data_IF_854907885480
#
_entry.id   IF_854907885480
#
_cell.length_a   1.000
_cell.length_b   1.000
_cell.length_c   1.000
_cell.angle_alpha   90.00
_cell.angle_beta   90.00
_cell.angle_gamma   90.00
#
_symmetry.space_group_name_H-M   'P 1'
#
loop_
_entity.id
_entity.type
_entity.pdbx_description
1 polymer ?
#
# COMPACT_ATOMS: atom_id res chain seq x y z
N UNK A 1 14.29 56.22 34.45
CA UNK A 1 16.05 56.82 33.88
C UNK A 1 16.63 55.48 34.44
N UNK A 2 17.56 55.27 33.47
CA UNK A 2 19.04 54.29 33.01
C UNK A 2 18.06 53.03 32.38
N UNK A 3 18.89 52.85 31.11
CA UNK A 3 19.15 52.64 30.06
C UNK A 3 20.46 51.49 30.16
N UNK A 4 20.13 50.94 29.69
CA UNK A 4 21.42 49.81 29.54
C UNK A 4 21.30 49.31 28.34
N UNK A 5 22.00 50.20 27.26
CA UNK A 5 22.68 49.40 25.81
C UNK A 5 24.09 48.72 25.66
N UNK A 6 24.67 47.55 25.55
CA UNK A 6 25.62 47.24 24.66
C UNK A 6 25.54 46.19 24.26
N UNK A 7 25.90 46.70 22.70
CA UNK A 7 26.01 45.75 21.52
C UNK A 7 27.41 44.58 21.92
N UNK A 8 27.43 43.52 21.35
CA UNK A 8 28.32 42.80 21.16
C UNK A 8 27.92 42.36 19.64
N UNK A 9 28.42 42.32 18.73
CA UNK A 9 28.19 41.63 17.38
C UNK A 9 29.87 41.40 16.90
N UNK A 10 29.99 40.09 16.88
CA UNK A 10 31.44 39.07 15.97
C UNK A 10 31.30 38.17 14.87
N UNK A 11 31.72 39.12 14.18
CA UNK A 11 31.76 38.57 12.92
C UNK A 11 32.98 37.70 12.42
N UNK A 12 32.62 37.02 12.41
CA UNK A 12 33.32 35.36 11.69
C UNK A 12 33.04 35.16 10.75
N UNK A 13 34.41 35.81 9.74
CA UNK A 13 34.63 35.35 8.20
C UNK A 13 35.49 34.45 8.13
N UNK A 14 35.49 33.03 7.95
CA UNK A 14 36.28 32.32 6.43
C UNK A 14 36.51 31.13 6.65
N UNK A 15 36.32 30.16 5.75
CA UNK A 15 36.07 28.52 5.25
C UNK A 15 35.60 28.12 4.50
N UNK A 16 36.25 29.22 3.07
CA UNK A 16 36.52 28.81 1.49
C UNK A 16 37.47 27.52 1.46
N UNK A 17 36.81 26.23 1.35
CA UNK A 17 37.35 25.04 1.08
C UNK A 17 36.90 24.09 -0.37
N UNK A 18 37.44 24.61 -1.22
CA UNK A 18 37.36 24.20 -2.13
C UNK A 18 37.79 22.56 -2.34
N UNK A 19 36.84 21.81 -2.60
CA UNK A 19 36.57 20.14 -3.34
C UNK A 19 36.35 20.31 -4.66
N UNK A 20 37.21 20.35 -5.48
CA UNK A 20 37.40 20.50 -7.05
C UNK A 20 37.55 18.68 -7.08
N UNK A 21 36.50 17.38 -7.99
CA UNK A 21 37.11 16.49 -8.85
C UNK A 21 36.05 15.38 -8.09
N UNK A 22 34.89 14.58 -7.75
CA UNK A 22 34.99 13.39 -8.34
C UNK A 22 33.23 13.51 -8.93
N UNK A 23 33.55 13.99 -10.82
CA UNK A 23 33.09 13.40 -11.94
C UNK A 23 33.01 11.95 -12.05
N UNK A 24 32.44 11.30 -11.98
CA UNK A 24 31.80 9.94 -12.93
C UNK A 24 31.12 9.52 -12.41
N UNK A 25 29.94 9.17 -12.50
CA UNK A 25 28.50 8.36 -12.83
C UNK A 25 27.47 8.80 -12.70
N UNK A 26 27.00 10.06 -13.35
CA UNK A 26 25.94 10.93 -13.77
C UNK A 26 25.77 10.55 -15.00
N UNK A 27 25.42 9.46 -15.24
CA UNK A 27 24.73 9.28 -16.49
C UNK A 27 24.29 7.76 -16.32
N UNK A 28 22.68 7.66 -16.04
CA UNK A 28 21.86 6.29 -16.44
C UNK A 28 20.25 6.89 -15.31
N UNK A 29 20.24 8.06 -15.01
CA UNK A 29 19.15 8.55 -14.29
C UNK A 29 18.63 9.79 -14.97
N UNK A 30 18.74 10.28 -15.93
CA UNK A 30 18.36 11.33 -16.46
C UNK A 30 16.96 10.65 -17.25
N UNK A 31 16.12 10.24 -16.66
CA UNK A 31 14.95 10.06 -17.03
C UNK A 31 13.92 11.20 -16.73
N UNK A 32 13.93 11.99 -17.73
CA UNK A 32 13.09 13.25 -18.29
C UNK A 32 12.69 13.75 -16.99
N UNK A 33 13.47 14.97 -16.66
CA UNK A 33 13.25 16.27 -15.52
C UNK A 33 11.93 16.64 -16.42
N UNK A 34 11.58 16.51 -17.44
CA UNK A 34 10.51 17.46 -18.27
C UNK A 34 9.16 16.83 -18.08
N UNK A 35 9.06 15.73 -17.25
CA UNK A 35 7.72 15.25 -16.93
C UNK A 35 7.41 15.41 -15.55
N UNK A 36 7.89 16.59 -14.44
CA UNK A 36 7.42 16.79 -13.78
C UNK A 36 5.80 17.37 -13.62
N UNK A 37 5.03 16.54 -13.41
CA UNK A 37 3.42 17.24 -13.49
C UNK A 37 3.45 18.65 -12.81
N UNK A 38 2.85 19.35 -13.58
CA UNK A 38 3.05 21.06 -12.74
C UNK A 38 2.25 20.84 -11.14
N UNK A 39 3.76 21.00 -10.08
CA UNK A 39 3.40 21.06 -8.69
C UNK A 39 2.66 22.26 -8.61
N UNK A 40 0.98 21.50 -8.06
CA UNK A 40 0.18 22.42 -7.39
C UNK A 40 0.93 23.61 -6.58
N UNK A 41 1.14 24.80 -6.83
CA UNK A 41 1.34 25.95 -6.20
C UNK A 41 0.24 26.16 -4.95
N UNK A 42 -0.01 26.13 -3.80
CA UNK A 42 -0.57 27.02 -2.73
C UNK A 42 -0.01 28.32 -2.32
N UNK A 43 -1.04 29.19 -2.04
CA UNK A 43 -0.97 30.54 -1.30
C UNK A 43 -0.40 30.00 0.11
N UNK A 44 0.47 31.00 0.81
CA UNK A 44 0.27 30.90 2.39
C UNK A 44 -0.44 30.66 3.36
N UNK A 45 -1.61 31.36 2.96
CA UNK A 45 -2.69 31.08 3.39
C UNK A 45 -3.46 29.65 3.56
N UNK A 46 -3.65 29.14 1.98
CA UNK A 46 -3.60 27.85 1.91
C UNK A 46 -3.12 26.70 2.60
N UNK A 47 -1.94 26.94 2.76
CA UNK A 47 -0.59 26.05 3.15
C UNK A 47 -0.79 25.99 4.89
N UNK A 48 -1.20 27.22 5.36
CA UNK A 48 -1.43 27.51 6.50
C UNK A 48 -2.35 26.91 7.38
N UNK A 49 -3.72 26.91 6.40
CA UNK A 49 -5.46 26.12 6.20
C UNK A 49 -4.82 24.50 6.25
N UNK A 50 -4.31 24.18 5.26
CA UNK A 50 -3.88 22.46 4.97
C UNK A 50 -2.97 22.13 6.43
N UNK A 51 -2.20 22.46 6.82
CA UNK A 51 -1.44 22.39 8.11
C UNK A 51 -2.08 22.61 8.94
N UNK A 52 -3.40 23.41 9.48
CA UNK A 52 -4.35 23.00 10.44
C UNK A 52 -4.73 21.89 10.45
N UNK A 53 -5.43 21.60 9.38
CA UNK A 53 -6.53 20.38 9.12
C UNK A 53 -5.71 19.13 9.51
N UNK A 54 -4.04 19.44 9.05
CA UNK A 54 -3.48 17.86 9.27
C UNK A 54 -2.90 17.41 10.76
N UNK A 55 -2.89 18.72 11.39
CA UNK A 55 -2.40 19.18 13.18
C UNK A 55 -4.22 18.20 13.37
N UNK A 56 -4.67 18.92 13.28
CA UNK A 56 -6.40 18.42 13.41
C UNK A 56 -6.91 16.61 13.40
N UNK A 57 -6.57 16.78 12.29
CA UNK A 57 -6.53 14.81 12.28
C UNK A 57 -5.82 14.14 13.08
N UNK A 58 -4.23 14.53 13.05
CA UNK A 58 -3.00 14.13 13.40
C UNK A 58 -3.59 13.57 15.28
N UNK A 59 -4.43 15.08 16.07
CA UNK A 59 -4.53 14.98 17.24
C UNK A 59 -6.05 14.07 17.56
N UNK A 60 -6.83 14.28 16.30
CA UNK A 60 -8.18 13.54 16.39
C UNK A 60 -7.59 11.90 16.48
N UNK A 61 -6.82 11.46 15.95
CA UNK A 61 -6.40 9.69 15.64
C UNK A 61 -5.37 9.42 15.93
N UNK A 62 -4.86 10.08 16.93
CA UNK A 62 -3.50 9.62 17.59
C UNK A 62 -4.03 8.48 18.40
N UNK A 63 -4.61 8.43 19.44
CA UNK A 63 -5.36 7.63 19.95
C UNK A 63 -6.03 6.38 19.34
N UNK A 64 -6.97 6.66 18.77
CA UNK A 64 -6.66 5.65 17.50
C UNK A 64 -5.94 4.51 17.20
N UNK A 65 -5.10 5.37 16.31
CA UNK A 65 -3.74 4.34 15.97
C UNK A 65 -2.92 3.89 17.29
N UNK A 66 -2.95 3.97 18.10
CA UNK A 66 -2.24 3.56 19.11
C UNK A 66 -3.21 2.34 19.19
N UNK A 67 -4.71 2.34 19.85
CA UNK A 67 -5.32 1.16 20.07
C UNK A 67 -5.61 0.36 18.66
N UNK A 68 -5.36 0.65 17.36
CA UNK A 68 -5.22 0.07 16.10
C UNK A 68 -4.44 -0.60 16.46
N UNK A 69 -3.34 -0.29 17.06
CA UNK A 69 -1.35 -1.00 16.68
C UNK A 69 -1.90 -1.97 18.39
N UNK A 70 -2.66 -1.71 19.66
CA UNK A 70 -2.56 -2.61 20.48
C UNK A 70 -3.49 -3.95 19.58
N UNK A 71 -4.67 -3.35 19.27
CA UNK A 71 -5.50 -4.45 19.06
C UNK A 71 -5.07 -5.35 17.74
N UNK A 72 -4.31 -5.07 17.20
CA UNK A 72 -3.26 -5.58 16.13
C UNK A 72 -2.00 -6.51 16.44
N UNK A 73 -1.60 -6.21 17.33
CA UNK A 73 -0.76 -6.87 18.11
C UNK A 73 -1.44 -8.05 19.26
N UNK A 74 -2.39 -7.98 19.41
CA UNK A 74 -3.36 -8.73 20.47
C UNK A 74 -3.72 -9.67 19.66
N UNK A 75 -4.16 -9.27 18.36
CA UNK A 75 -4.85 -9.85 17.48
C UNK A 75 -3.71 -11.20 16.89
N UNK A 76 -2.63 -10.83 16.64
CA UNK A 76 -1.81 -11.89 16.55
C UNK A 76 -1.23 -13.08 17.85
N UNK A 77 -1.28 -12.37 18.96
CA UNK A 77 -0.98 -13.18 19.64
C UNK A 77 -2.40 -13.80 20.19
N UNK A 78 -3.37 -13.33 19.93
CA UNK A 78 -5.22 -14.81 19.75
C UNK A 78 -4.78 -15.76 18.82
N UNK A 79 -4.55 -15.67 17.58
CA UNK A 79 -4.22 -15.99 16.31
C UNK A 79 -3.53 -17.56 16.51
N UNK A 80 -1.98 -16.91 17.31
CA UNK A 80 -0.69 -17.82 17.21
C UNK A 80 -1.02 -18.93 18.52
N UNK A 81 -1.78 -18.55 19.18
CA UNK A 81 -2.07 -19.71 20.36
C UNK A 81 -2.25 -20.69 19.77
N UNK A 82 -1.53 -21.55 20.74
CA UNK A 82 -1.69 -23.20 20.30
C UNK A 82 -3.55 -23.82 20.39
N UNK A 83 -4.35 -23.12 21.66
CA UNK A 83 -5.70 -23.30 21.65
C UNK A 83 -6.35 -21.60 21.45
N UNK A 84 -6.17 -21.27 20.03
CA UNK A 84 -7.43 -19.87 19.40
C UNK A 84 -8.75 -19.66 20.29
N UNK A 85 -8.73 -19.00 21.18
CA UNK A 85 -10.14 -18.14 21.52
C UNK A 85 -10.85 -17.95 20.26
N UNK A 86 -11.75 -18.33 19.77
CA UNK A 86 -12.17 -17.65 18.68
C UNK A 86 -13.41 -16.87 18.81
N UNK A 87 -14.19 -16.74 20.05
CA UNK A 87 -15.05 -15.70 20.65
C UNK A 87 -14.04 -14.83 20.91
N UNK A 88 -13.00 -14.51 21.52
CA UNK A 88 -12.06 -13.67 21.86
C UNK A 88 -11.61 -12.87 20.78
N UNK A 89 -11.23 -13.59 19.27
CA UNK A 89 -10.75 -13.44 18.03
C UNK A 89 -11.51 -12.63 17.66
N UNK A 90 -12.47 -12.98 17.28
CA UNK A 90 -13.95 -12.03 16.64
C UNK A 90 -13.86 -10.78 17.09
N UNK A 91 -14.35 -11.05 18.41
CA UNK A 91 -14.70 -9.65 18.93
C UNK A 91 -13.35 -8.41 19.38
N UNK A 92 -11.82 -8.85 18.69
CA UNK A 92 -10.94 -8.12 18.73
C UNK A 92 -10.64 -7.63 17.02
N UNK A 93 -11.59 -8.67 16.39
CA UNK A 93 -11.64 -8.16 14.88
C UNK A 93 -12.90 -6.95 14.57
N UNK A 94 -14.22 -7.04 15.39
CA UNK A 94 -15.05 -6.50 15.51
C UNK A 94 -14.33 -4.96 15.85
N UNK A 95 -13.69 -4.59 17.18
CA UNK A 95 -12.76 -3.24 17.48
C UNK A 95 -11.94 -2.91 16.42
N UNK A 96 -11.23 -3.95 16.02
CA UNK A 96 -10.19 -3.26 14.42
C UNK A 96 -11.08 -3.17 13.28
N UNK A 97 -12.17 -3.44 13.32
CA UNK A 97 -13.22 -2.85 12.00
C UNK A 97 -13.43 -1.40 12.35
N UNK A 98 -14.14 -1.32 13.59
CA UNK A 98 -14.77 -0.10 13.94
C UNK A 98 -13.78 0.79 14.10
N UNK A 99 -12.49 0.79 14.52
CA UNK A 99 -11.69 1.70 14.50
C UNK A 99 -11.21 2.01 13.36
N UNK A 100 -11.04 0.99 12.01
CA UNK A 100 -10.63 1.28 10.71
C UNK A 100 -12.04 2.37 10.31
N UNK A 101 -13.14 1.69 10.82
CA UNK A 101 -14.48 2.64 9.88
C UNK A 101 -14.31 4.37 10.52
N UNK A 102 -13.75 4.40 12.09
CA UNK A 102 -13.59 5.45 12.69
C UNK A 102 -12.44 6.59 11.86
N UNK A 103 -11.05 5.97 11.45
CA UNK A 103 -10.20 6.86 10.90
C UNK A 103 -10.34 6.76 9.50
N UNK A 104 -11.24 6.27 8.55
CA UNK A 104 -11.47 6.19 7.70
C UNK A 104 -12.19 7.44 7.53
N UNK A 105 -13.29 8.14 8.21
CA UNK A 105 -13.94 9.12 8.34
C UNK A 105 -13.58 10.18 8.54
N UNK A 106 -12.48 10.10 9.56
CA UNK A 106 -11.86 11.62 10.24
C UNK A 106 -11.02 11.53 8.45
N UNK A 107 -10.14 11.00 8.23
CA UNK A 107 -9.52 10.89 6.55
C UNK A 107 -10.27 11.70 5.63
N UNK A 108 -11.65 11.02 5.35
CA UNK A 108 -12.48 12.11 5.09
C UNK A 108 -12.49 12.89 5.05
N UNK A 109 -12.93 13.29 6.14
CA UNK A 109 -12.98 14.88 6.56
C UNK A 109 -12.08 15.72 6.61
N UNK A 110 -10.77 15.36 7.06
CA UNK A 110 -9.49 16.66 6.84
C UNK A 110 -9.60 16.38 5.06
N UNK A 111 -9.82 15.36 3.96
CA UNK A 111 -9.80 15.28 2.56
C UNK A 111 -10.69 16.54 2.08
N UNK A 112 -11.99 16.56 2.75
CA UNK A 112 -13.01 17.71 2.29
C UNK A 112 -12.82 18.71 2.95
N UNK A 113 -11.94 19.11 4.16
CA UNK A 113 -11.74 20.31 4.29
C UNK A 113 -10.70 20.94 3.48
N UNK A 114 -9.72 20.35 3.07
CA UNK A 114 -8.30 20.54 2.23
C UNK A 114 -8.82 20.56 0.85
N UNK A 115 -9.29 20.16 0.71
CA UNK A 115 -10.71 20.38 -0.81
C UNK A 115 -11.05 21.33 -0.80
N UNK A 116 -11.94 21.94 0.22
CA UNK A 116 -12.60 23.52 0.33
C UNK A 116 -11.74 24.50 0.58
N UNK A 117 -10.49 24.42 0.36
CA UNK A 117 -9.40 25.46 0.72
C UNK A 117 -8.50 25.70 -0.54
N UNK A 118 -8.91 24.66 -1.51
CA UNK A 118 -8.88 24.72 -3.18
C UNK A 118 -9.25 25.89 -4.21
N UNK A 119 -8.71 26.22 -5.18
CA UNK A 119 -8.97 26.76 -6.01
C UNK A 119 -9.54 25.35 -6.90
N UNK A 120 -10.45 25.76 -7.67
CA UNK A 120 -11.05 24.79 -9.01
C UNK A 120 -10.13 24.23 -10.19
N UNK A 121 -9.08 25.23 -10.42
CA UNK A 121 -7.59 24.95 -11.07
C UNK A 121 -6.86 23.89 -10.09
N UNK A 122 -6.85 24.21 -8.84
CA UNK A 122 -6.23 23.36 -8.03
C UNK A 122 -7.18 22.11 -7.81
N UNK A 123 -8.01 21.65 -7.89
CA UNK A 123 -8.99 20.87 -7.90
C UNK A 123 -8.51 19.97 -8.88
N UNK A 124 -8.70 20.84 -9.93
CA UNK A 124 -8.61 19.57 -11.08
C UNK A 124 -7.55 19.14 -11.62
N UNK A 125 -6.16 19.71 -11.06
CA UNK A 125 -4.89 19.23 -10.74
C UNK A 125 -4.30 18.27 -9.52
N UNK A 126 -5.56 18.03 -8.96
CA UNK A 126 -5.89 16.55 -8.00
C UNK A 126 -6.06 15.37 -8.72
N UNK A 127 -4.99 14.53 -8.97
CA UNK A 127 -6.11 13.06 -9.56
C UNK A 127 -6.64 12.91 -8.17
N UNK A 128 -8.36 12.71 -8.88
CA UNK A 128 -9.11 12.42 -8.46
C UNK A 128 -8.85 11.00 -8.47
N UNK A 129 -8.41 10.54 -7.19
CA UNK A 129 -7.93 8.74 -6.95
C UNK A 129 -7.35 8.18 -8.48
N UNK A 130 -6.39 8.57 -9.59
CA UNK A 130 -6.21 7.69 -10.23
C UNK A 130 -4.78 6.78 -9.96
N UNK A 131 -5.11 5.72 -9.44
CA UNK A 131 -4.38 4.66 -9.42
C UNK A 131 -4.34 4.36 -11.23
N UNK A 132 -4.08 5.08 -11.85
CA UNK A 132 -4.54 4.92 -13.11
C UNK A 132 -2.61 3.82 -13.30
N UNK A 133 -3.28 2.74 -13.33
CA UNK A 133 -1.88 1.90 -14.28
C UNK A 133 -0.25 1.97 -13.91
N UNK A 134 -0.04 2.80 -12.87
CA UNK A 134 1.65 2.68 -12.83
C UNK A 134 2.19 1.86 -12.37
N UNK A 135 1.33 0.40 -12.72
CA UNK A 135 2.04 -1.14 -12.58
C UNK A 135 2.94 -1.36 -14.31
N UNK A 136 1.50 -0.81 -15.48
CA UNK A 136 1.53 -1.68 -16.68
C UNK A 136 2.42 -0.40 -18.11
N UNK A 137 3.00 0.01 -17.57
CA UNK A 137 4.65 0.43 -18.68
C UNK A 137 5.69 0.10 -17.93
N UNK A 138 5.69 -0.78 -17.42
CA UNK A 138 7.64 -1.45 -17.24
C UNK A 138 8.14 -2.56 -17.75
N UNK A 139 7.28 -2.97 -18.77
CA UNK A 139 7.72 -4.39 -19.07
C UNK A 139 7.88 -4.49 -20.57
N UNK A 140 7.65 -3.40 -21.42
CA UNK A 140 7.65 -3.33 -23.12
C UNK A 140 9.17 -2.74 -23.69
N UNK A 141 9.68 -2.18 -22.59
CA UNK A 141 11.35 -1.16 -23.17
C UNK A 141 12.34 -2.10 -22.42
N UNK A 142 12.48 -3.52 -21.91
CA UNK A 142 13.31 -4.00 -21.01
C UNK A 142 14.34 -5.11 -21.76
N UNK A 143 13.22 -5.35 -23.13
CA UNK A 143 14.18 -6.85 -23.81
C UNK A 143 14.63 -6.55 -25.60
N UNK A 144 15.36 -5.11 -25.56
CA UNK A 144 15.61 -4.88 -27.14
C UNK A 144 16.99 -4.49 -26.98
N UNK A 145 17.68 -3.98 -25.55
CA UNK A 145 19.31 -4.19 -25.49
C UNK A 145 19.88 -5.12 -24.43
N UNK A 146 20.02 -6.51 -25.35
CA UNK A 146 21.66 -6.83 -25.21
C UNK A 146 21.00 -8.86 -26.52
N UNK A 147 20.91 -7.96 -27.36
CA UNK A 147 21.38 -8.76 -28.99
C UNK A 147 22.13 -8.14 -29.09
N UNK A 148 23.69 -8.35 -28.84
CA UNK A 148 24.80 -8.15 -29.73
C UNK A 148 25.27 -8.66 -31.20
N UNK A 149 24.31 -8.28 -32.17
CA UNK A 149 24.45 -8.55 -33.24
C UNK A 149 25.76 -9.44 -34.24
N UNK A 150 26.31 -10.37 -33.58
CA UNK A 150 27.06 -11.27 -34.87
C UNK A 150 26.28 -11.39 -35.84
N UNK A 151 26.58 -10.27 -37.10
CA UNK A 151 26.36 -9.76 -38.28
C UNK A 151 27.15 -11.07 -38.63
N UNK A 152 27.10 -12.39 -38.84
CA UNK A 152 28.05 -13.36 -39.97
C UNK A 152 27.28 -14.37 -40.75
N UNK A 153 26.49 -14.89 -41.62
CA UNK A 153 26.44 -15.96 -42.37
C UNK A 153 25.23 -16.64 -42.06
N UNK A 154 24.53 -16.83 -42.95
CA UNK A 154 23.40 -18.09 -43.39
C UNK A 154 22.01 -18.13 -42.98
N UNK A 155 21.16 -17.82 -44.41
CA UNK A 155 20.76 -18.90 -44.72
C UNK A 155 19.84 -19.11 -44.09
N UNK A 156 18.50 -19.40 -43.69
CA UNK A 156 17.55 -19.86 -44.37
C UNK A 156 15.89 -19.56 -44.02
N UNK A 157 15.07 -18.74 -44.49
CA UNK A 157 13.81 -18.52 -44.23
C UNK A 157 13.38 -20.43 -44.43
N UNK A 158 13.11 -19.87 -43.18
CA UNK A 158 11.47 -21.08 -42.86
C UNK A 158 10.41 -20.41 -42.11
N UNK A 159 9.49 -20.22 -43.14
CA UNK A 159 7.79 -20.80 -42.34
C UNK A 159 7.48 -19.68 -41.27
N UNK A 160 6.49 -18.62 -41.33
CA UNK A 160 5.88 -18.10 -40.20
C UNK A 160 4.35 -19.01 -40.69
N UNK A 161 3.90 -20.11 -39.89
CA UNK A 161 2.88 -20.81 -39.71
C UNK A 161 2.90 -21.57 -38.40
N UNK A 162 2.06 -21.50 -37.50
CA UNK A 162 1.53 -22.29 -35.94
C UNK A 162 2.62 -21.02 -35.25
N UNK A 163 1.43 -20.26 -34.81
CA UNK A 163 1.95 -19.24 -33.82
C UNK A 163 0.71 -19.66 -32.62
N UNK A 164 0.24 -20.47 -32.34
CA UNK A 164 -0.90 -20.76 -31.54
C UNK A 164 -0.81 -21.98 -30.19
N UNK A 165 0.03 -21.66 -29.85
CA UNK A 165 0.03 -23.04 -29.02
C UNK A 165 1.21 -23.07 -27.85
N UNK A 166 2.13 -22.02 -27.76
CA UNK A 166 2.89 -21.57 -26.36
C UNK A 166 3.22 -20.26 -26.07
N UNK A 167 1.75 -19.88 -25.47
CA UNK A 167 2.31 -18.32 -24.73
C UNK A 167 1.82 -18.73 -23.36
N UNK A 168 1.68 -20.01 -23.04
CA UNK A 168 1.62 -20.42 -21.46
C UNK A 168 2.61 -21.32 -20.67
N UNK A 169 3.57 -22.07 -21.37
CA UNK A 169 4.26 -23.06 -20.69
C UNK A 169 5.63 -22.44 -20.03
N UNK A 170 6.11 -20.76 -20.48
CA UNK A 170 7.43 -20.60 -20.45
C UNK A 170 7.28 -18.97 -18.36
N UNK A 171 6.06 -19.20 -18.30
CA UNK A 171 6.33 -18.58 -17.16
C UNK A 171 6.21 -19.18 -15.56
N UNK A 172 6.36 -20.59 -15.46
CA UNK A 172 6.26 -21.49 -14.42
C UNK A 172 7.63 -21.72 -13.76
N UNK A 173 8.80 -21.95 -14.62
CA UNK A 173 9.79 -22.57 -14.73
C UNK A 173 10.80 -21.83 -13.91
N UNK A 174 10.41 -20.98 -13.29
CA UNK A 174 11.87 -20.61 -12.48
C UNK A 174 11.07 -19.09 -11.15
N UNK A 175 9.78 -20.11 -10.78
CA UNK A 175 9.27 -19.68 -9.54
C UNK A 175 10.20 -20.64 -8.73
N UNK A 176 10.88 -20.65 -7.74
CA UNK A 176 11.38 -21.49 -6.10
C UNK A 176 9.96 -21.88 -6.23
N UNK A 177 9.76 -23.59 -5.87
CA UNK A 177 8.39 -23.85 -5.22
C UNK A 177 8.47 -24.30 -4.41
N UNK A 178 7.68 -22.69 -3.92
CA UNK A 178 7.53 -22.59 -2.38
C UNK A 178 7.04 -23.04 -1.61
N UNK A 179 7.44 -24.61 -1.24
CA UNK A 179 6.52 -25.55 -0.82
C UNK A 179 7.73 -25.70 0.02
N UNK A 180 7.56 -24.68 0.95
CA UNK A 180 8.77 -23.97 2.27
C UNK A 180 8.13 -24.94 3.75
N UNK A 181 6.62 -25.37 3.58
CA UNK A 181 6.59 -26.67 4.72
C UNK A 181 6.04 -27.69 3.97
N UNK A 182 6.64 -28.49 2.64
CA UNK A 182 7.10 -29.48 2.62
C UNK A 182 5.30 -30.01 2.67
N UNK A 183 4.48 -29.59 1.90
CA UNK A 183 3.28 -30.31 1.77
C UNK A 183 3.31 -31.52 1.46
N UNK A 184 2.33 -32.74 1.62
CA UNK A 184 1.94 -34.12 0.57
C UNK A 184 1.16 -33.78 0.21
N UNK A 185 1.27 -34.61 -0.87
CA UNK A 185 0.38 -34.54 -1.74
C UNK A 185 -1.12 -34.48 -1.50
N UNK A 186 -1.79 -35.07 -0.66
CA UNK A 186 -2.95 -35.10 0.24
C UNK A 186 -3.08 -33.73 0.58
N UNK A 187 -2.33 -33.08 1.10
CA UNK A 187 -2.64 -32.06 1.95
C UNK A 187 -2.70 -30.61 1.25
N UNK A 188 -1.96 -30.94 -0.09
CA UNK A 188 -1.97 -29.94 -1.51
C UNK A 188 -3.36 -30.58 -1.49
N UNK A 189 -4.13 -30.65 -1.56
CA UNK A 189 -5.48 -31.13 -2.88
C UNK A 189 -6.35 -30.86 -1.68
N UNK A 190 -6.30 -30.86 -0.84
CA UNK A 190 -7.42 -30.50 0.99
C UNK A 190 -6.83 -28.78 1.06
N UNK A 191 -5.84 -28.59 0.95
CA UNK A 191 -5.45 -26.57 0.60
C UNK A 191 -6.21 -26.34 -0.37
N UNK A 192 -6.44 -26.87 -1.28
CA UNK A 192 -6.95 -26.07 -2.65
C UNK A 192 -8.21 -25.99 -2.59
N UNK A 193 -8.97 -26.90 -2.07
CA UNK A 193 -10.27 -27.54 -1.79
C UNK A 193 -10.74 -26.51 -1.16
N UNK A 194 -10.16 -26.19 0.50
CA UNK A 194 -10.24 -24.96 1.15
C UNK A 194 -10.31 -23.86 0.67
N UNK A 195 -9.39 -23.50 -0.59
CA UNK A 195 -9.41 -22.42 -0.77
C UNK A 195 -10.34 -22.12 -1.68
N UNK A 196 -10.79 -23.24 -2.74
CA UNK A 196 -11.86 -22.88 -3.36
C UNK A 196 -12.70 -22.84 -2.94
N UNK A 197 -13.49 -23.57 -1.56
CA UNK A 197 -14.96 -23.24 -0.89
C UNK A 197 -14.60 -21.83 -0.03
N UNK A 198 -13.70 -21.22 0.21
CA UNK A 198 -13.46 -20.08 0.73
C UNK A 198 -13.76 -19.33 0.03
N UNK A 199 -13.29 -19.31 -1.04
CA UNK A 199 -13.29 -17.95 -2.90
C UNK A 199 -14.72 -17.99 -3.21
N UNK A 200 -15.43 -19.10 -3.10
CA UNK A 200 -16.70 -19.59 -3.38
C UNK A 200 -17.79 -18.56 -2.39
N UNK A 201 -17.60 -19.01 -1.08
CA UNK A 201 -18.36 -18.50 0.43
C UNK A 201 -18.27 -17.08 0.26
N UNK A 202 -17.07 -16.65 0.25
CA UNK A 202 -16.62 -15.12 0.22
C UNK A 202 -17.03 -14.25 -0.93
N UNK A 203 -17.48 -15.20 -2.31
CA UNK A 203 -17.41 -13.91 -3.50
C UNK A 203 -18.62 -13.22 -3.66
N UNK A 204 -19.71 -13.55 -2.91
CA UNK A 204 -21.14 -12.47 -2.92
C UNK A 204 -20.60 -11.26 -2.30
N UNK A 205 -19.80 -11.24 -1.11
CA UNK A 205 -19.30 -10.36 -0.20
C UNK A 205 -18.50 -9.84 -0.89
N UNK A 206 -17.77 -10.10 -1.37
CA UNK A 206 -16.49 -9.52 -2.26
C UNK A 206 -17.16 -8.87 -3.49
N UNK A 207 -17.97 -9.15 -4.35
CA UNK A 207 -18.75 -8.87 -5.34
C UNK A 207 -19.51 -7.16 -4.33
N UNK A 208 -20.05 -7.28 -3.72
CA UNK A 208 -20.95 -6.40 -3.11
C UNK A 208 -19.84 -5.30 -2.75
N UNK A 209 -18.36 -5.71 -2.14
CA UNK A 209 -17.82 -4.77 -1.21
C UNK A 209 -17.25 -3.93 -2.83
N UNK A 210 -17.01 -4.27 -4.12
CA UNK A 210 -16.74 -4.05 -5.51
C UNK A 210 -17.42 -2.71 -5.74
N UNK A 211 -18.80 -3.41 -6.00
CA UNK A 211 -20.11 -2.59 -5.96
C UNK A 211 -20.03 -1.34 -5.09
N UNK A 212 -19.42 -1.26 -3.97
CA UNK A 212 -19.65 -0.13 -2.92
C UNK A 212 -18.83 0.70 -3.05
N UNK A 213 -17.34 -0.05 -3.43
CA UNK A 213 -16.27 0.54 -3.86
C UNK A 213 -16.22 1.40 -5.19
N UNK A 214 -17.20 0.95 -6.20
CA UNK A 214 -17.79 1.65 -7.22
C UNK A 214 -18.57 3.14 -6.84
N UNK A 215 -19.43 2.25 -6.14
CA UNK A 215 -20.13 3.71 -5.67
C UNK A 215 -19.35 4.71 -4.94
N UNK A 216 -18.52 4.28 -4.49
CA UNK A 216 -17.65 4.78 -3.71
C UNK A 216 -16.92 6.39 -4.33
N UNK A 217 -16.20 5.27 -5.68
CA UNK A 217 -16.04 5.98 -6.36
C UNK A 217 -16.52 7.32 -7.05
N UNK A 218 -17.72 6.76 -7.89
CA UNK A 218 -18.92 7.46 -8.03
C UNK A 218 -19.21 9.16 -7.55
N UNK A 219 -19.32 8.70 -6.25
CA UNK A 219 -20.03 9.57 -5.46
C UNK A 219 -18.12 10.92 -5.29
N UNK A 220 -17.13 10.12 -4.84
CA UNK A 220 -15.73 10.84 -4.88
C UNK A 220 -15.72 11.87 -6.24
N UNK A 221 -16.10 11.20 -7.54
CA UNK A 221 -16.42 12.16 -8.65
C UNK A 221 -17.28 13.04 -9.24
N UNK A 222 -18.70 13.07 -8.45
CA UNK A 222 -19.74 14.08 -8.85
C UNK A 222 -19.15 15.39 -8.64
N UNK A 223 -19.73 16.17 -9.24
CA UNK A 223 -19.51 17.84 -8.97
C UNK A 223 -19.69 18.28 -7.19
N UNK A 224 -21.05 17.73 -7.01
CA UNK A 224 -20.69 17.98 -5.30
C UNK A 224 -21.45 16.30 -4.61
N UNK A 225 -20.56 16.44 -3.94
CA UNK A 225 -20.44 15.43 -2.70
C UNK A 225 -21.28 15.41 -1.52
N UNK A 226 -21.49 14.70 -1.39
CA UNK A 226 -22.52 14.13 -0.61
C UNK A 226 -21.91 13.87 0.61
N UNK A 227 -21.45 14.13 1.61
CA UNK A 227 -20.80 13.60 2.93
C UNK A 227 -21.60 12.37 3.48
N UNK A 228 -22.94 12.20 3.62
CA UNK A 228 -23.79 11.35 4.07
C UNK A 228 -23.65 10.02 3.38
N UNK A 229 -24.15 10.44 2.17
CA UNK A 229 -23.51 8.96 1.50
C UNK A 229 -22.53 8.35 1.16
N UNK A 230 -21.20 9.12 1.47
CA UNK A 230 -20.18 8.82 1.52
C UNK A 230 -19.79 8.04 3.01
N UNK A 231 -20.84 8.67 4.01
CA UNK A 231 -20.66 7.83 5.33
C UNK A 231 -21.63 6.62 5.72
N UNK A 232 -22.38 6.49 4.63
CA UNK A 232 -23.30 5.21 4.98
C UNK A 232 -22.63 4.44 4.13
N UNK A 233 -22.39 4.70 3.46
CA UNK A 233 -21.20 3.73 2.03
C UNK A 233 -19.84 3.26 2.52
N UNK A 234 -19.34 4.13 3.21
CA UNK A 234 -17.69 3.65 4.27
C UNK A 234 -18.19 2.41 5.64
N UNK A 235 -19.74 2.75 5.79
CA UNK A 235 -20.36 1.27 6.72
C UNK A 235 -20.45 0.54 6.66
N UNK A 236 -21.33 0.36 5.46
CA UNK A 236 -21.72 -0.93 4.70
C UNK A 236 -20.05 -1.57 4.11
N UNK A 237 -19.76 -0.85 3.97
CA UNK A 237 -18.01 -1.18 3.28
C UNK A 237 -17.60 -1.97 4.34
N UNK A 238 -17.37 -1.11 5.51
CA UNK A 238 -16.85 -1.50 6.78
C UNK A 238 -17.35 -2.93 7.75
N UNK A 239 -18.66 -3.16 7.44
CA UNK A 239 -19.59 -4.29 7.89
C UNK A 239 -18.73 -5.55 6.92
N UNK A 240 -18.98 -5.78 5.52
CA UNK A 240 -18.48 -6.98 4.67
C UNK A 240 -17.28 -6.82 4.64
N UNK A 241 -16.59 -5.82 5.24
CA UNK A 241 -15.08 -5.87 5.21
C UNK A 241 -14.71 -6.49 6.96
N UNK A 242 -15.26 -6.76 8.07
CA UNK A 242 -15.12 -7.16 8.85
C UNK A 242 -16.39 -9.13 8.57
N UNK A 243 -16.71 -9.23 8.40
CA UNK A 243 -17.55 -10.59 7.80
C UNK A 243 -16.47 -11.05 6.99
N UNK A 244 -15.86 -10.60 5.71
CA UNK A 244 -14.65 -11.26 4.79
C UNK A 244 -13.22 -11.30 5.77
N UNK A 245 -13.24 -10.48 6.65
CA UNK A 245 -12.06 -10.57 8.18
C UNK A 245 -12.22 -11.75 8.94
N UNK A 246 -13.20 -12.19 9.23
CA UNK A 246 -14.19 -13.03 9.88
C UNK A 246 -13.81 -14.59 9.35
N UNK A 247 -14.25 -14.55 8.04
CA UNK A 247 -14.19 -15.75 7.55
C UNK A 247 -12.46 -15.95 6.78
N UNK A 248 -11.96 -15.01 6.72
CA UNK A 248 -10.44 -15.32 6.49
C UNK A 248 -9.51 -16.17 7.76
N UNK A 249 -9.98 -15.60 9.27
CA UNK A 249 -9.71 -16.37 9.93
C UNK A 249 -10.41 -18.03 10.22
N UNK A 250 -11.02 -18.23 9.69
CA UNK A 250 -11.58 -19.12 10.24
C UNK A 250 -11.15 -20.19 8.87
N UNK A 251 -10.58 -19.66 7.63
CA UNK A 251 -10.30 -20.51 6.91
C UNK A 251 -8.49 -20.88 7.12
N UNK A 252 -8.01 -19.78 8.23
CA UNK A 252 -6.41 -19.71 8.42
C UNK A 252 -6.79 -21.03 9.41
N UNK A 253 -7.99 -21.15 10.46
CA UNK A 253 -8.17 -21.78 11.46
C UNK A 253 -7.97 -23.81 11.03
N UNK A 254 -9.26 -23.48 9.37
CA UNK A 254 -9.02 -24.85 8.93
C UNK A 254 -7.69 -25.32 8.41
N UNK A 255 -7.17 -24.41 7.91
CA UNK A 255 -5.61 -24.53 7.59
C UNK A 255 -4.78 -24.76 8.28
N UNK A 256 -4.74 -24.66 10.07
CA UNK A 256 -3.91 -25.04 11.23
C UNK A 256 -4.43 -26.74 11.35
N UNK A 257 -5.68 -27.19 11.32
CA UNK A 257 -5.74 -28.44 11.29
C UNK A 257 -5.81 -29.35 10.41
N UNK A 258 -4.84 -28.77 8.91
CA UNK A 258 -4.62 -29.83 7.81
C UNK A 258 -2.82 -30.15 8.49
N UNK A 259 -2.36 -29.13 9.33
CA UNK A 259 -0.55 -29.06 9.25
C UNK A 259 -0.46 -30.45 10.38
N UNK A 260 1.02 -30.77 10.05
CA UNK A 260 2.02 -31.05 11.42
C UNK A 260 2.04 -30.05 12.25
N UNK A 261 2.62 -31.04 13.50
CA UNK A 261 3.09 -29.99 14.15
C UNK A 261 4.27 -29.03 13.93
N UNK A 262 5.36 -29.41 13.63
CA UNK A 262 6.54 -28.91 12.59
C UNK A 262 6.16 -27.53 11.66
N UNK A 263 4.84 -28.51 10.99
CA UNK A 263 4.52 -28.22 9.68
C UNK A 263 4.00 -26.36 10.01
N UNK A 264 2.85 -26.91 11.15
CA UNK A 264 2.38 -25.49 11.88
C UNK A 264 3.53 -24.47 12.99
N UNK A 265 4.27 -25.20 13.30
CA UNK A 265 5.49 -23.88 14.43
C UNK A 265 6.09 -23.46 12.91
N UNK A 266 6.25 -23.70 11.55
CA UNK A 266 7.10 -23.17 10.79
C UNK A 266 5.73 -21.82 10.10
N UNK A 267 4.84 -22.48 10.02
CA UNK A 267 3.68 -21.61 9.42
C UNK A 267 2.81 -20.47 10.42
N UNK A 268 2.98 -20.78 11.83
CA UNK A 268 3.41 -19.46 13.18
C UNK A 268 3.90 -18.47 13.01
N UNK A 269 5.10 -19.23 12.87
CA UNK A 269 6.44 -18.55 12.86
C UNK A 269 6.50 -17.53 11.68
N UNK A 270 6.28 -17.93 10.43
CA UNK A 270 6.08 -17.18 9.27
C UNK A 270 4.86 -16.11 9.02
N UNK A 271 3.81 -16.20 10.38
CA UNK A 271 2.89 -15.35 9.96
C UNK A 271 3.44 -13.75 11.24
N UNK A 272 4.32 -13.44 11.49
CA UNK A 272 5.42 -12.93 11.90
C UNK A 272 6.08 -11.99 10.38
N UNK A 273 7.09 -12.70 10.22
CA UNK A 273 8.40 -12.13 8.99
C UNK A 273 7.93 -11.77 8.33
N UNK A 274 7.17 -10.57 7.89
CA UNK A 274 6.92 -9.97 6.37
C UNK A 274 7.36 -8.37 6.82
N UNK A 275 7.35 -8.16 8.22
CA UNK A 275 7.65 -6.31 8.23
C UNK A 275 9.40 -6.34 9.55
N UNK A 276 10.46 -6.13 8.92
CA UNK A 276 10.81 -5.52 9.15
C UNK A 276 12.77 -4.85 8.81
N UNK A 277 12.77 -5.90 7.66
CA UNK A 277 14.46 -5.85 7.33
C UNK A 277 14.77 -5.07 5.85
N UNK A 278 13.68 -4.02 5.95
CA UNK A 278 13.85 -2.85 4.74
C UNK A 278 13.82 -1.46 5.28
N UNK A 279 14.13 -0.91 5.97
CA UNK A 279 14.15 0.14 7.03
C UNK A 279 15.29 1.23 5.92
N UNK A 280 14.82 1.06 4.89
CA UNK A 280 15.69 2.54 3.51
C UNK A 280 14.99 3.38 4.40
N UNK A 281 16.26 3.85 5.61
CA UNK A 281 16.40 5.33 5.61
C UNK A 281 16.40 6.37 4.62
N UNK A 282 14.65 6.91 4.94
CA UNK A 282 14.22 8.22 4.11
C UNK A 282 14.93 8.97 5.39
N UNK A 283 15.97 9.67 5.10
CA UNK A 283 16.29 10.84 5.69
C UNK A 283 15.56 11.73 5.74
N UNK A 284 14.27 12.11 6.17
CA UNK A 284 13.64 13.56 6.22
C UNK A 284 14.85 14.89 7.07
N UNK A 285 15.36 15.28 5.44
CA UNK A 285 16.35 16.79 5.58
C UNK A 285 14.38 17.53 6.19
N UNK A 286 14.73 18.04 7.26
CA UNK A 286 13.77 18.76 7.75
C UNK A 286 14.99 20.14 7.36
N UNK A 287 14.78 20.98 6.15
CA UNK A 287 15.27 22.00 5.83
C UNK A 287 13.91 23.03 6.26
N UNK A 288 14.77 24.13 7.29
CA UNK A 288 13.78 25.29 7.49
C UNK A 288 13.91 26.05 5.86
#
# INVERSE_FOLDING_TARGET
MKNIKQNIAVVGISGLLMCTGFHLNAQNNMRSKNDCSKRIEFSEQQKEQIQKSKIEFAKATKDLNNEMNELRAKQKTLISADKPDMKAIYANVDKVSDLKNRLRKEQFAMRMEIKSVLTDEQKAQMPNGRMENRGRKQNEKGKMQNGKMHKDGREQGRKMENRSEFGLKGMQASRPNNNWLNFTDEQKVQMNELRIAHQKESKELRDQAEILQLKQKQIMTSETIDKGMVFENMDQLSGIQNQLAKMKIDHKMEVRKLLTEDQLTLFLSHSGIRKGAGKRQQHRSLNN
#
